data_IF_596701396058
#
_entry.id   IF_596701396058
#
_cell.length_a   1.000
_cell.length_b   1.000
_cell.length_c   1.000
_cell.angle_alpha   90.00
_cell.angle_beta   90.00
_cell.angle_gamma   90.00
#
_symmetry.space_group_name_H-M   'P 1'
#
loop_
_entity.id
_entity.type
_entity.pdbx_description
1 polymer ?
#
# COMPACT_ATOMS: atom_id res chain seq x y z
N UNK A 1 1.94 44.66 27.84
CA UNK A 1 2.33 43.77 26.61
C UNK A 1 2.93 42.85 27.59
N UNK A 2 3.09 41.84 27.50
CA UNK A 2 4.01 40.73 27.96
C UNK A 2 4.30 40.02 26.89
N UNK A 3 5.40 39.88 26.87
CA UNK A 3 6.30 39.22 25.94
C UNK A 3 6.37 38.08 25.16
N UNK A 4 6.12 37.72 24.05
CA UNK A 4 5.94 36.54 23.55
C UNK A 4 6.88 35.82 23.29
N UNK A 5 8.10 36.24 23.75
CA UNK A 5 9.61 35.63 24.10
C UNK A 5 10.21 34.38 25.28
N UNK A 6 8.67 34.76 25.79
CA UNK A 6 8.89 34.36 27.39
C UNK A 6 7.93 32.41 27.52
N UNK A 7 7.53 32.52 26.33
CA UNK A 7 6.67 31.05 26.05
C UNK A 7 6.82 30.02 25.01
N UNK A 8 7.77 30.42 24.20
CA UNK A 8 8.49 29.47 23.35
C UNK A 8 9.56 28.78 23.94
N UNK A 9 9.17 27.35 24.00
CA UNK A 9 10.88 26.35 24.62
C UNK A 9 11.59 26.46 23.85
N UNK A 10 13.41 26.72 24.59
CA UNK A 10 14.46 26.69 24.30
C UNK A 10 14.74 25.41 23.42
N UNK A 11 15.58 25.66 22.41
CA UNK A 11 16.35 24.29 21.59
C UNK A 11 16.87 23.34 22.80
N UNK A 12 17.36 23.75 24.28
CA UNK A 12 17.76 22.51 25.12
C UNK A 12 16.46 22.20 25.72
N UNK A 13 15.20 22.55 25.90
CA UNK A 13 14.32 22.49 26.34
C UNK A 13 13.78 21.14 25.28
N UNK A 14 13.71 21.74 24.13
CA UNK A 14 13.02 20.42 23.07
C UNK A 14 13.88 19.34 22.41
N UNK A 15 15.39 19.80 22.91
CA UNK A 15 16.39 18.24 22.68
C UNK A 15 15.91 17.72 24.32
N UNK A 16 15.75 18.20 25.14
CA UNK A 16 15.32 17.40 26.25
C UNK A 16 14.41 16.55 26.34
N UNK A 17 13.07 17.14 25.52
CA UNK A 17 11.95 16.32 25.23
C UNK A 17 11.72 15.33 24.42
N UNK A 18 12.60 15.42 23.24
CA UNK A 18 12.67 15.32 22.27
C UNK A 18 14.08 14.04 21.86
N UNK A 19 14.88 13.58 22.96
CA UNK A 19 16.17 13.35 22.62
C UNK A 19 16.68 12.20 21.72
N UNK A 20 17.60 11.73 21.50
CA UNK A 20 18.36 10.93 20.63
C UNK A 20 17.75 9.19 21.04
N UNK A 21 17.56 9.19 21.64
CA UNK A 21 17.06 7.57 22.59
C UNK A 21 15.33 7.81 22.87
N UNK A 22 14.42 9.01 22.74
CA UNK A 22 13.52 8.82 22.10
C UNK A 22 13.24 8.83 20.39
N UNK A 23 13.96 9.64 20.15
CA UNK A 23 14.08 9.20 17.80
C UNK A 23 13.96 7.92 18.27
N UNK A 24 14.80 7.34 18.34
CA UNK A 24 14.86 6.26 18.40
C UNK A 24 14.27 5.35 18.88
N UNK A 25 13.72 5.53 20.28
CA UNK A 25 12.32 4.93 20.43
C UNK A 25 10.95 5.01 19.68
N UNK A 26 10.92 6.55 18.72
CA UNK A 26 9.74 6.52 17.85
C UNK A 26 10.28 5.97 16.58
N UNK A 27 11.83 5.25 16.17
CA UNK A 27 12.04 4.90 15.17
C UNK A 27 11.80 3.09 14.96
N UNK A 28 11.91 2.89 16.68
CA UNK A 28 11.90 1.50 16.86
C UNK A 28 10.17 0.78 17.37
N UNK A 29 9.62 2.69 17.78
CA UNK A 29 7.96 2.20 17.70
C UNK A 29 7.51 2.16 15.64
N UNK A 30 8.10 2.56 15.50
CA UNK A 30 7.39 2.88 13.58
C UNK A 30 7.57 1.09 12.91
N UNK A 31 8.86 1.21 13.53
CA UNK A 31 9.27 -0.61 13.17
C UNK A 31 8.57 -1.34 13.73
N UNK A 32 7.95 -1.20 15.00
CA UNK A 32 6.73 -2.24 16.01
C UNK A 32 5.70 -2.19 15.87
N UNK A 33 5.35 -0.68 15.20
CA UNK A 33 3.71 -0.19 15.40
C UNK A 33 3.16 -0.62 13.90
N UNK A 34 3.08 -2.16 13.47
CA UNK A 34 1.90 -3.13 13.16
C UNK A 34 1.05 -2.69 14.01
N UNK A 35 0.81 -1.82 14.90
CA UNK A 35 -0.72 -1.70 15.97
C UNK A 35 -0.48 0.02 16.47
N UNK A 36 -1.75 0.46 16.43
CA UNK A 36 -1.87 1.79 16.63
C UNK A 36 -2.41 1.54 18.38
N UNK A 37 -2.10 2.08 19.12
CA UNK A 37 -2.92 3.09 19.96
C UNK A 37 -3.45 4.47 20.06
N UNK A 38 -4.17 4.90 20.55
CA UNK A 38 -5.39 6.23 20.36
C UNK A 38 -4.75 7.26 21.77
N UNK A 39 -4.27 8.08 21.79
CA UNK A 39 -4.03 8.80 23.02
C UNK A 39 -5.56 9.64 22.97
N UNK A 40 -6.53 8.99 23.84
CA UNK A 40 -7.46 10.32 24.29
C UNK A 40 -6.53 11.16 25.77
N UNK A 41 -7.10 12.19 25.52
CA UNK A 41 -6.40 13.16 26.71
C UNK A 41 -7.52 12.53 27.85
N UNK A 42 -6.53 12.35 29.31
CA UNK A 42 -7.20 12.64 30.56
C UNK A 42 -6.52 12.35 31.49
N UNK A 43 -6.49 13.53 32.71
CA UNK A 43 -5.79 13.90 33.21
C UNK A 43 -5.70 12.92 34.19
N UNK A 44 -4.52 13.08 35.14
CA UNK A 44 -4.30 12.86 36.59
C UNK A 44 -3.41 11.61 36.63
N UNK A 45 -2.15 11.33 37.09
CA UNK A 45 -1.72 10.51 38.66
C UNK A 45 -1.09 9.43 38.07
N UNK A 46 0.52 9.27 37.38
CA UNK A 46 1.37 7.99 38.03
C UNK A 46 1.21 7.31 38.85
N UNK A 47 1.67 5.90 38.88
CA UNK A 47 3.12 5.69 38.49
C UNK A 47 2.85 4.13 38.45
N UNK A 48 3.66 3.73 37.52
CA UNK A 48 5.06 2.66 37.15
C UNK A 48 4.12 1.01 37.34
N UNK A 49 4.69 0.45 35.65
CA UNK A 49 4.89 -1.52 36.35
C UNK A 49 4.64 -1.00 34.07
N UNK A 50 6.12 -1.66 33.63
CA UNK A 50 7.39 -2.95 33.73
C UNK A 50 6.66 -4.18 32.65
N UNK A 51 7.00 -4.16 31.47
CA UNK A 51 7.85 -5.76 30.98
C UNK A 51 6.84 -6.67 31.29
N UNK A 52 6.27 -7.42 30.08
CA UNK A 52 6.84 -8.88 29.78
C UNK A 52 6.24 -9.88 28.20
N UNK A 53 6.61 -9.63 27.66
CA UNK A 53 6.94 -10.90 26.97
C UNK A 53 6.95 -11.14 25.43
N UNK A 54 8.21 -12.23 25.50
CA UNK A 54 9.01 -12.18 24.10
C UNK A 54 8.43 -13.50 22.85
N UNK A 55 8.56 -13.01 21.41
CA UNK A 55 9.00 -13.88 20.64
C UNK A 55 7.74 -14.40 19.79
N UNK A 56 8.03 -14.22 18.89
CA UNK A 56 8.29 -15.70 17.67
C UNK A 56 6.98 -15.40 16.71
N UNK A 57 6.49 -14.69 15.77
CA UNK A 57 6.22 -16.20 14.71
C UNK A 57 6.32 -15.45 13.23
N UNK A 58 6.84 -15.75 12.19
CA UNK A 58 7.07 -15.40 10.82
C UNK A 58 7.13 -16.76 10.06
N UNK A 59 5.84 -17.15 9.51
CA UNK A 59 5.77 -17.89 8.40
C UNK A 59 4.67 -18.33 8.92
N UNK A 60 3.58 -17.97 8.07
CA UNK A 60 2.37 -18.97 7.49
C UNK A 60 1.61 -18.33 6.42
N UNK A 61 1.83 -19.55 5.22
CA UNK A 61 0.98 -19.11 4.22
C UNK A 61 1.86 -18.82 2.65
N UNK A 62 2.21 -19.99 1.98
CA UNK A 62 1.65 -21.05 1.22
C UNK A 62 2.58 -21.75 0.59
N UNK A 63 2.90 -23.04 1.03
CA UNK A 63 3.28 -24.05 0.49
C UNK A 63 3.36 -25.64 0.80
N UNK A 64 2.55 -25.99 0.32
CA UNK A 64 2.69 -27.68 0.73
C UNK A 64 1.50 -28.11 -0.65
N UNK A 65 1.92 -28.47 -1.91
CA UNK A 65 2.10 -29.60 -2.36
C UNK A 65 2.85 -29.67 -3.41
N UNK A 66 4.10 -30.87 -4.18
CA UNK A 66 4.06 -32.20 -3.97
C UNK A 66 5.80 -32.27 -4.16
N UNK A 67 6.22 -33.50 -3.51
CA UNK A 67 6.08 -34.81 -3.73
C UNK A 67 6.21 -35.64 -2.74
N UNK A 68 5.95 -37.23 -2.50
CA UNK A 68 5.91 -38.35 -1.93
C UNK A 68 7.77 -38.67 -2.30
N UNK A 69 8.72 -39.34 -1.03
CA UNK A 69 9.22 -39.80 -1.00
C UNK A 69 9.67 -41.00 -2.02
N UNK A 70 10.61 -41.03 -2.74
CA UNK A 70 11.48 -42.31 -3.52
C UNK A 70 12.76 -42.04 -2.67
N UNK A 71 12.60 -42.96 -1.83
CA UNK A 71 13.58 -43.94 -1.71
C UNK A 71 13.66 -45.29 -1.14
N UNK A 72 13.76 -45.95 -2.14
CA UNK A 72 14.53 -47.57 -2.15
C UNK A 72 15.74 -48.11 -2.94
N UNK A 73 16.37 -47.82 -2.08
CA UNK A 73 16.93 -49.57 -2.90
C UNK A 73 17.66 -50.76 -1.47
N UNK A 74 16.70 -51.79 -2.44
CA UNK A 74 17.38 -52.92 -2.81
C UNK A 74 17.12 -54.32 -1.35
N UNK A 75 16.59 -55.09 -1.73
CA UNK A 75 17.13 -56.31 -2.05
C UNK A 75 15.87 -57.80 -1.75
N UNK A 76 16.06 -58.83 -2.89
CA UNK A 76 15.07 -60.00 -2.67
C UNK A 76 13.89 -60.21 -2.24
N UNK A 77 13.23 -61.12 -4.02
CA UNK A 77 12.69 -61.84 -3.80
C UNK A 77 12.04 -62.95 -3.19
N UNK A 78 10.87 -63.37 -3.85
CA UNK A 78 9.26 -63.92 -4.08
C UNK A 78 8.28 -65.27 -3.56
N UNK A 79 7.29 -65.25 -4.22
CA UNK A 79 5.75 -65.21 -4.28
C UNK A 79 5.01 -65.80 -3.82
N UNK A 80 4.09 -65.12 -3.52
CA UNK A 80 2.70 -65.63 -3.67
C UNK A 80 1.10 -65.16 -4.03
N UNK A 81 0.80 -65.88 -4.85
CA UNK A 81 -0.78 -65.75 -5.66
C UNK A 81 -2.09 -65.17 -5.14
N UNK A 82 -2.79 -64.05 -5.93
CA UNK A 82 -4.34 -64.56 -5.65
C UNK A 82 -5.68 -63.42 -5.56
N UNK A 83 -6.05 -63.42 -6.18
CA UNK A 83 -7.68 -63.26 -6.68
C UNK A 83 -8.37 -61.47 -6.11
N UNK A 84 -8.60 -61.64 -7.79
CA UNK A 84 -9.62 -60.34 -7.95
C UNK A 84 -11.09 -60.58 -6.77
N UNK A 85 -11.41 -59.41 -6.30
CA UNK A 85 -12.85 -59.24 -5.87
C UNK A 85 -13.45 -58.05 -6.02
N UNK A 86 -14.46 -57.35 -6.68
CA UNK A 86 -15.32 -55.94 -6.54
C UNK A 86 -15.75 -55.29 -5.79
N UNK A 87 -15.44 -54.24 -5.07
CA UNK A 87 -16.69 -53.10 -4.90
C UNK A 87 -17.63 -53.17 -4.38
N UNK A 88 -17.26 -52.22 -3.11
CA UNK A 88 -18.62 -51.21 -3.11
C UNK A 88 -18.28 -50.50 -1.49
N UNK A 89 -18.10 -49.36 -1.09
CA UNK A 89 -18.53 -48.36 -0.49
C UNK A 89 -18.25 -46.59 -0.89
N UNK A 90 -19.57 -46.27 -1.12
CA UNK A 90 -19.61 -44.66 -0.96
C UNK A 90 -18.58 -43.27 -1.15
N UNK A 91 -19.19 -42.26 -1.83
CA UNK A 91 -18.10 -41.19 -2.33
C UNK A 91 -17.44 -40.67 -0.93
N UNK A 92 -16.61 -40.94 -0.01
CA UNK A 92 -16.25 -39.54 0.86
C UNK A 92 -16.31 -38.30 0.79
N UNK A 93 -17.46 -37.41 0.56
CA UNK A 93 -17.18 -36.04 0.56
C UNK A 93 -15.23 -35.68 0.84
N UNK A 94 -14.85 -34.99 0.46
CA UNK A 94 -13.85 -34.15 1.40
C UNK A 94 -14.40 -33.38 2.16
N UNK A 95 -13.51 -33.10 3.42
CA UNK A 95 -13.71 -31.92 4.25
C UNK A 95 -13.63 -30.85 3.88
N UNK A 96 -14.59 -30.02 4.00
CA UNK A 96 -14.86 -28.37 4.13
C UNK A 96 -13.97 -27.65 4.75
N UNK A 97 -12.19 -27.78 4.51
CA UNK A 97 -11.37 -26.56 4.74
C UNK A 97 -11.66 -25.26 4.50
N UNK A 98 -12.29 -24.95 5.74
CA UNK A 98 -12.54 -23.39 5.24
C UNK A 98 -11.60 -22.36 4.47
N UNK A 99 -12.31 -22.59 3.42
CA UNK A 99 -11.61 -21.09 2.97
C UNK A 99 -11.46 -19.87 3.27
N UNK A 100 -10.83 -19.24 3.45
CA UNK A 100 -11.17 -17.61 4.14
C UNK A 100 -12.28 -17.24 3.20
N UNK A 101 -13.48 -17.14 4.06
CA UNK A 101 -14.52 -16.07 3.48
C UNK A 101 -13.99 -14.90 2.95
N UNK A 102 -13.92 -14.19 2.00
CA UNK A 102 -13.44 -13.19 1.74
C UNK A 102 -14.43 -12.29 1.25
N UNK A 103 -15.45 -11.95 2.35
CA UNK A 103 -16.75 -10.89 1.77
C UNK A 103 -15.94 -10.32 0.96
N UNK A 104 -17.08 -9.86 0.43
CA UNK A 104 -16.90 -8.98 -0.87
C UNK A 104 -17.31 -7.57 0.20
N UNK A 105 -16.28 -6.90 -0.30
CA UNK A 105 -16.34 -4.95 0.96
C UNK A 105 -16.64 -4.16 -0.48
N UNK A 106 -17.23 -4.75 -1.90
CA UNK A 106 -17.44 -3.92 -2.72
C UNK A 106 -18.35 -2.76 -2.32
N UNK A 107 -19.38 -3.11 -1.18
CA UNK A 107 -20.57 -2.25 -0.64
C UNK A 107 -19.64 -1.21 -0.05
N UNK A 108 -18.77 -1.43 0.42
CA UNK A 108 -17.82 -0.73 1.60
C UNK A 108 -17.05 0.88 0.63
N UNK A 109 -17.27 1.01 -0.18
CA UNK A 109 -16.62 1.86 -1.27
C UNK A 109 -17.59 2.59 -1.43
N UNK A 110 -18.89 2.68 -1.21
CA UNK A 110 -19.56 3.98 -1.01
C UNK A 110 -19.71 4.99 -0.03
N UNK A 111 -19.79 4.09 1.39
CA UNK A 111 -19.39 4.94 2.50
C UNK A 111 -17.90 5.30 2.15
N UNK A 112 -16.98 4.72 2.03
CA UNK A 112 -15.67 5.54 1.58
C UNK A 112 -15.89 7.09 0.89
N UNK A 113 -16.16 6.71 -0.16
CA UNK A 113 -16.24 8.16 -1.29
C UNK A 113 -16.95 9.34 -0.46
N UNK A 114 -18.25 8.95 0.33
CA UNK A 114 -18.83 9.83 0.92
C UNK A 114 -18.04 10.53 1.99
N UNK A 115 -17.07 9.60 2.89
CA UNK A 115 -16.08 10.64 3.77
C UNK A 115 -15.36 11.30 3.26
N UNK A 116 -14.88 10.44 1.96
CA UNK A 116 -13.53 11.20 1.60
C UNK A 116 -14.56 12.63 0.51
N UNK A 117 -15.49 12.53 0.25
CA UNK A 117 -15.95 14.01 0.19
C UNK A 117 -16.38 15.25 1.29
N UNK A 118 -16.08 14.66 2.31
CA UNK A 118 -16.29 15.40 3.62
C UNK A 118 -14.95 15.71 4.70
N UNK A 119 -14.03 15.30 4.09
CA UNK A 119 -12.53 15.44 4.34
C UNK A 119 -12.19 16.94 4.46
N UNK A 120 -11.74 17.38 5.84
CA UNK A 120 -11.25 18.82 5.53
C UNK A 120 -10.01 18.93 4.57
N UNK A 121 -10.31 20.21 3.92
CA UNK A 121 -9.19 20.61 3.05
C UNK A 121 -8.46 21.78 3.84
N UNK A 122 -7.14 20.60 4.70
CA UNK A 122 -5.96 20.85 5.02
C UNK A 122 -6.34 21.89 6.35
N UNK A 123 -5.20 21.74 6.96
CA UNK A 123 -5.03 22.81 8.30
C UNK A 123 -4.58 24.31 7.89
N UNK A 124 -5.11 25.30 8.13
CA UNK A 124 -4.41 26.36 7.12
C UNK A 124 -3.17 27.02 7.36
N UNK A 125 -2.34 26.63 8.37
CA UNK A 125 -1.37 27.03 8.46
C UNK A 125 0.04 25.71 9.24
N UNK A 126 -0.44 24.41 8.71
CA UNK A 126 0.59 23.33 9.11
C UNK A 126 0.45 22.41 7.57
N UNK A 127 1.78 21.81 8.04
CA UNK A 127 1.94 20.81 6.38
C UNK A 127 1.59 19.69 6.76
N UNK A 128 1.16 19.12 5.57
CA UNK A 128 0.91 17.77 5.59
C UNK A 128 2.11 16.82 6.15
N UNK A 129 2.59 16.21 6.78
CA UNK A 129 3.70 15.38 6.63
C UNK A 129 3.48 13.37 6.42
N UNK A 130 3.86 13.45 4.99
CA UNK A 130 4.03 12.13 4.64
C UNK A 130 4.80 11.19 4.74
N UNK A 131 5.09 9.68 5.48
CA UNK A 131 5.70 9.42 5.28
C UNK A 131 5.28 7.74 4.42
N UNK A 132 6.01 7.51 3.49
CA UNK A 132 5.92 6.13 2.90
C UNK A 132 7.07 5.69 2.78
N UNK A 133 7.00 4.11 2.92
CA UNK A 133 7.74 2.77 2.91
C UNK A 133 7.75 2.04 1.55
N UNK A 134 8.67 1.87 0.59
CA UNK A 134 8.67 1.42 -0.79
C UNK A 134 9.42 0.32 -0.33
N UNK A 135 8.61 -1.04 -0.05
CA UNK A 135 9.84 -2.09 -0.57
C UNK A 135 9.04 -2.70 -1.83
N UNK A 136 11.04 -2.89 -2.61
CA UNK A 136 10.71 -3.91 -3.63
C UNK A 136 11.27 -5.08 -3.16
N UNK A 137 10.95 -6.15 -3.87
CA UNK A 137 11.64 -7.46 -4.07
C UNK A 137 11.57 -7.77 -5.35
N UNK A 138 13.05 -8.21 -6.08
CA UNK A 138 13.05 -8.96 -7.13
C UNK A 138 13.50 -10.44 -7.41
N UNK A 139 12.50 -11.61 -7.82
CA UNK A 139 12.87 -12.82 -7.78
C UNK A 139 13.74 -13.11 -8.90
N UNK A 140 15.32 -13.77 -8.60
CA UNK A 140 15.55 -14.16 -9.92
C UNK A 140 15.05 -14.78 -11.18
N UNK A 141 14.78 -13.54 -12.39
CA UNK A 141 14.23 -14.16 -13.29
C UNK A 141 15.07 -15.56 -14.00
N UNK A 142 14.17 -16.30 -14.36
CA UNK A 142 15.30 -17.37 -15.49
C UNK A 142 14.76 -16.88 -16.84
N UNK A 143 16.40 -15.64 -16.66
CA UNK A 143 16.78 -14.93 -17.98
C UNK A 143 16.85 -16.21 -18.92
N UNK A 144 16.44 -16.38 -20.26
CA UNK A 144 16.53 -17.15 -21.36
C UNK A 144 17.97 -17.35 -22.02
N UNK A 145 18.98 -17.33 -21.06
CA UNK A 145 20.56 -16.74 -21.49
C UNK A 145 21.36 -16.37 -20.16
N UNK A 146 22.01 -17.84 -19.67
CA UNK A 146 23.39 -17.72 -19.19
C UNK A 146 23.43 -16.13 -17.96
N UNK A 147 22.69 -16.34 -17.15
CA UNK A 147 23.47 -16.15 -15.73
C UNK A 147 22.18 -15.52 -14.87
N UNK A 148 21.69 -15.98 -13.63
CA UNK A 148 21.23 -15.93 -12.48
C UNK A 148 21.31 -14.36 -11.92
N UNK A 149 20.16 -13.11 -12.67
CA UNK A 149 20.05 -12.02 -12.00
C UNK A 149 20.28 -12.21 -10.19
N UNK A 150 21.17 -11.12 -9.97
CA UNK A 150 20.83 -11.25 -8.20
C UNK A 150 19.45 -10.94 -7.96
N UNK A 151 19.05 -11.69 -6.77
CA UNK A 151 17.38 -11.11 -6.24
C UNK A 151 18.17 -9.86 -5.57
N UNK A 152 17.42 -8.96 -5.85
CA UNK A 152 17.31 -7.09 -5.73
C UNK A 152 16.27 -7.40 -4.32
N UNK A 153 16.65 -6.14 -3.38
CA UNK A 153 15.86 -6.39 -2.44
C UNK A 153 16.12 -5.09 -1.88
N UNK A 154 15.36 -3.78 -2.13
CA UNK A 154 15.00 -2.46 -1.45
C UNK A 154 14.21 -2.09 -0.82
N UNK A 155 14.53 -1.46 0.27
CA UNK A 155 13.52 -0.58 1.04
C UNK A 155 14.12 0.73 1.03
N UNK A 156 12.81 1.75 0.34
CA UNK A 156 13.41 3.64 0.11
C UNK A 156 12.34 3.58 0.95
N UNK A 157 12.87 4.91 2.40
CA UNK A 157 11.80 5.42 3.18
C UNK A 157 11.72 6.62 2.39
N UNK A 158 10.14 7.52 2.29
CA UNK A 158 10.11 8.59 1.93
C UNK A 158 9.56 9.78 3.12
N UNK A 159 10.28 11.04 3.49
CA UNK A 159 9.80 11.52 4.33
C UNK A 159 9.78 13.18 3.55
N UNK A 160 8.25 13.09 3.88
CA UNK A 160 7.25 14.42 2.42
C UNK A 160 6.98 15.09 3.65
N UNK A 161 6.87 16.80 3.57
CA UNK A 161 6.07 17.56 4.08
C UNK A 161 5.70 18.17 2.66
N UNK A 162 4.54 18.35 2.80
CA UNK A 162 3.35 19.08 1.80
C UNK A 162 2.92 20.55 2.24
N UNK A 163 3.09 21.80 1.73
CA UNK A 163 2.23 22.80 1.78
C UNK A 163 0.76 22.84 0.90
N UNK A 164 0.11 24.14 1.68
CA UNK A 164 -1.23 23.95 1.04
C UNK A 164 -1.04 24.34 -0.10
N UNK A 165 0.01 25.22 -1.08
CA UNK A 165 0.09 25.33 -2.00
C UNK A 165 0.57 24.12 -3.10
N UNK A 166 1.12 23.17 -2.44
CA UNK A 166 1.92 21.98 -3.51
C UNK A 166 3.08 22.15 -3.24
N UNK A 167 3.48 23.12 -3.15
CA UNK A 167 5.17 22.60 -2.42
C UNK A 167 5.69 21.40 -1.65
N UNK A 168 6.35 20.75 -1.84
CA UNK A 168 6.95 19.81 -1.45
C UNK A 168 8.11 19.55 -1.58
N UNK A 169 8.60 19.65 0.36
CA UNK A 169 9.74 18.94 0.57
C UNK A 169 9.82 17.65 0.91
N UNK A 170 11.21 17.19 0.07
CA UNK A 170 11.27 15.36 0.18
C UNK A 170 12.33 15.10 0.59
N UNK A 171 12.52 13.93 1.25
CA UNK A 171 13.42 13.08 1.61
C UNK A 171 13.80 11.80 1.25
N UNK A 172 14.21 11.04 0.33
CA UNK A 172 14.40 9.47 0.34
C UNK A 172 15.26 9.10 0.90
N UNK A 173 15.49 7.97 1.68
CA UNK A 173 16.39 7.09 2.08
C UNK A 173 16.23 5.90 1.33
N UNK A 174 17.46 5.56 0.56
CA UNK A 174 17.47 3.94 0.40
C UNK A 174 18.94 3.53 0.67
N UNK A 175 19.57 3.28 -1.32
CA UNK A 175 21.03 3.13 -1.01
C UNK A 175 21.53 4.07 -1.31
N UNK A 176 21.37 5.79 -1.78
CA UNK A 176 20.95 6.75 -1.67
C UNK A 176 19.67 7.85 -0.75
N UNK A 177 20.77 8.74 -0.63
CA UNK A 177 20.03 9.76 0.10
C UNK A 177 19.44 10.86 -0.47
N UNK A 178 18.60 11.03 -0.72
CA UNK A 178 17.86 12.40 -1.77
C UNK A 178 16.94 13.13 -1.29
N UNK A 179 17.04 14.91 -1.30
CA UNK A 179 16.61 15.81 -1.47
C UNK A 179 15.49 16.58 -2.27
N UNK A 180 14.36 16.29 -2.02
CA UNK A 180 14.25 17.76 -3.54
C UNK A 180 12.25 18.68 -3.01
N UNK A 181 13.51 20.00 -3.61
CA UNK A 181 12.24 20.87 -3.10
C UNK A 181 11.66 21.13 -4.70
N UNK A 182 10.24 20.91 -4.92
CA UNK A 182 10.00 20.99 -5.72
C UNK A 182 8.28 21.69 -5.25
N UNK A 183 7.44 22.14 -6.64
CA UNK A 183 6.46 22.51 -6.63
C UNK A 183 5.33 21.65 -7.71
N UNK A 184 4.39 20.85 -6.89
CA UNK A 184 3.65 19.54 -7.77
C UNK A 184 2.51 20.79 -8.88
N UNK A 185 3.07 20.46 -10.18
CA UNK A 185 2.35 20.80 -11.19
C UNK A 185 1.29 19.80 -11.52
N UNK A 186 0.02 20.70 -10.24
CA UNK A 186 -1.60 19.41 -10.31
C UNK A 186 -2.32 19.97 -11.05
N UNK A 187 -2.24 20.66 -12.47
CA UNK A 187 -3.12 21.53 -13.38
C UNK A 187 -3.65 20.17 -14.04
N UNK A 188 -2.91 19.49 -14.65
CA UNK A 188 -3.47 17.78 -14.88
C UNK A 188 -4.53 17.65 -14.06
N UNK A 189 -4.56 16.90 -12.99
CA UNK A 189 -5.08 16.33 -11.55
C UNK A 189 -6.50 17.15 -11.82
N UNK A 190 -5.75 18.34 -11.20
CA UNK A 190 -7.61 19.50 -11.03
C UNK A 190 -8.01 19.82 -11.71
N UNK A 191 -7.98 19.58 -12.93
CA UNK A 191 -8.81 20.22 -13.84
C UNK A 191 -9.34 18.21 -14.47
N UNK A 192 -9.15 17.42 -13.98
CA UNK A 192 -10.07 15.94 -13.80
C UNK A 192 -11.40 16.41 -13.48
N UNK A 193 -12.71 15.68 -14.18
CA UNK A 193 -13.87 15.94 -13.66
C UNK A 193 -14.47 15.20 -12.54
N UNK A 194 -15.26 15.96 -11.70
CA UNK A 194 -15.28 15.51 -9.86
C UNK A 194 -16.85 14.75 -10.09
N UNK A 195 -17.33 14.81 -11.42
CA UNK A 195 -18.97 13.85 -11.18
C UNK A 195 -18.12 12.66 -11.96
N UNK A 196 -18.34 11.23 -11.36
CA UNK A 196 -17.72 9.94 -11.71
C UNK A 196 -17.91 9.49 -13.28
N UNK A 197 -19.10 9.66 -13.70
CA UNK A 197 -19.26 9.37 -15.25
C UNK A 197 -18.53 9.70 -15.96
N UNK A 198 -18.39 11.30 -16.36
CA UNK A 198 -17.07 11.91 -16.96
C UNK A 198 -15.60 11.92 -16.19
N UNK A 199 -15.24 11.22 -14.78
CA UNK A 199 -14.02 11.09 -14.81
C UNK A 199 -14.05 9.56 -14.97
N UNK A 200 -14.72 8.71 -15.12
CA UNK A 200 -14.55 7.49 -15.64
C UNK A 200 -13.85 7.55 -17.79
N UNK A 201 -15.14 8.47 -17.92
CA UNK A 201 -14.42 8.66 -19.13
C UNK A 201 -13.89 9.08 -19.75
N UNK A 202 -13.39 10.17 -19.11
CA UNK A 202 -11.98 10.98 -18.91
C UNK A 202 -11.14 9.79 -18.81
N UNK A 203 -10.97 8.96 -17.74
CA UNK A 203 -9.63 8.23 -17.60
C UNK A 203 -9.58 6.69 -18.78
N UNK A 204 -11.14 6.43 -19.21
CA UNK A 204 -10.96 5.32 -20.34
C UNK A 204 -10.49 6.32 -21.71
N UNK A 205 -10.17 7.57 -22.24
CA UNK A 205 -9.86 8.22 -23.09
C UNK A 205 -8.64 7.99 -23.09
N UNK A 206 -8.06 7.80 -22.25
CA UNK A 206 -6.07 7.95 -22.35
C UNK A 206 -5.86 6.79 -23.52
N UNK A 207 -4.80 6.75 -24.24
CA UNK A 207 -3.98 6.13 -25.14
C UNK A 207 -3.19 5.06 -24.88
N UNK A 208 -3.19 3.65 -25.09
CA UNK A 208 -2.05 2.96 -24.34
C UNK A 208 -2.49 1.09 -25.12
N UNK A 209 -1.27 0.28 -24.26
CA UNK A 209 -2.16 -1.46 -24.60
C UNK A 209 -2.22 -1.90 -23.35
N UNK A 210 -3.03 -1.12 -22.33
CA UNK A 210 -3.66 -1.16 -21.15
C UNK A 210 -5.22 -1.31 -21.85
N UNK A 211 -5.63 -2.09 -20.73
CA UNK A 211 -7.66 -2.27 -21.08
C UNK A 211 -8.02 -1.07 -20.64
N UNK A 212 -9.04 -1.21 -21.18
CA UNK A 212 -10.10 0.04 -20.36
C UNK A 212 -9.69 -0.01 -18.66
N UNK A 213 -10.29 -0.89 -18.01
CA UNK A 213 -10.35 -0.62 -16.45
C UNK A 213 -8.98 -0.51 -15.92
N UNK A 214 -7.89 -1.04 -16.72
CA UNK A 214 -6.77 -1.11 -16.11
C UNK A 214 -6.21 0.36 -16.38
N UNK A 215 -6.56 0.95 -17.43
CA UNK A 215 -6.07 2.29 -17.04
C UNK A 215 -6.84 3.51 -16.09
N UNK A 216 -8.49 2.99 -15.87
CA UNK A 216 -9.35 3.65 -15.01
C UNK A 216 -8.85 3.18 -14.06
N UNK A 217 -8.23 2.24 -13.24
CA UNK A 217 -7.71 1.60 -12.18
C UNK A 217 -6.29 2.87 -11.58
N UNK A 218 -5.43 2.40 -12.76
CA UNK A 218 -4.01 3.25 -13.05
C UNK A 218 -4.47 5.10 -12.47
N UNK A 219 -5.00 5.93 -13.04
CA UNK A 219 -6.06 6.79 -13.06
C UNK A 219 -6.27 7.20 -11.80
N UNK A 220 -7.45 6.14 -10.75
CA UNK A 220 -7.67 6.59 -9.78
C UNK A 220 -6.24 6.39 -8.68
N UNK A 221 -5.66 5.22 -8.57
CA UNK A 221 -4.80 5.12 -7.79
C UNK A 221 -3.61 6.57 -8.12
N UNK A 222 -3.36 7.25 -9.27
CA UNK A 222 -2.65 8.04 -9.18
C UNK A 222 -3.40 9.70 -8.96
N UNK A 223 -4.61 9.64 -9.11
CA UNK A 223 -5.53 10.89 -8.40
C UNK A 223 -5.39 10.54 -6.85
N UNK A 224 -5.81 9.30 -6.51
CA UNK A 224 -5.56 8.87 -4.89
C UNK A 224 -3.97 9.46 -4.09
N UNK A 225 -3.02 9.03 -4.88
CA UNK A 225 -1.88 8.99 -4.57
C UNK A 225 -1.45 10.70 -4.33
N UNK A 226 -2.34 11.85 -5.19
CA UNK A 226 -1.94 12.80 -5.25
C UNK A 226 -2.57 13.29 -3.99
N UNK A 227 -1.71 14.11 -2.61
CA UNK A 227 -1.98 14.52 -1.04
C UNK A 227 -3.12 15.65 -1.36
N UNK A 228 -3.06 16.65 -2.31
CA UNK A 228 -3.49 17.29 -2.57
C UNK A 228 -4.82 17.52 -3.70
N UNK A 229 -5.13 16.13 -3.88
CA UNK A 229 -6.44 16.29 -4.66
C UNK A 229 -7.46 16.48 -4.11
N UNK A 230 -8.78 17.73 -4.88
CA UNK A 230 -9.76 17.68 -4.33
C UNK A 230 -10.33 16.76 -3.35
N UNK A 231 -11.37 17.22 -2.22
CA UNK A 231 -11.76 15.85 -1.56
C UNK A 231 -13.44 15.40 -2.86
N UNK A 232 -13.69 16.00 -3.47
CA UNK A 232 -14.75 15.79 -4.37
C UNK A 232 -14.09 15.04 -5.74
N UNK A 233 -13.07 15.28 -6.42
CA UNK A 233 -12.30 14.14 -6.94
C UNK A 233 -11.98 12.98 -6.44
N UNK A 234 -11.31 12.77 -5.21
CA UNK A 234 -11.13 11.64 -4.26
C UNK A 234 -12.19 11.06 -4.47
N UNK A 235 -13.47 11.52 -4.19
CA UNK A 235 -14.84 10.74 -3.85
C UNK A 235 -14.96 10.28 -5.35
N UNK A 236 -15.26 10.92 -6.11
CA UNK A 236 -15.44 10.16 -7.57
C UNK A 236 -14.41 9.43 -7.92
N UNK A 237 -13.18 9.07 -8.03
CA UNK A 237 -12.56 8.37 -8.12
C UNK A 237 -12.64 6.96 -7.19
N UNK A 238 -12.92 7.26 -5.84
CA UNK A 238 -13.89 5.95 -5.05
C UNK A 238 -14.54 5.03 -5.77
N UNK A 239 -15.71 6.23 -6.34
CA UNK A 239 -17.15 5.91 -6.49
C UNK A 239 -16.82 5.13 -8.37
N UNK A 240 -15.91 5.37 -8.77
CA UNK A 240 -15.24 5.57 -10.05
C UNK A 240 -14.89 3.38 -9.90
N UNK A 241 -14.43 3.22 -8.77
CA UNK A 241 -13.84 2.38 -8.40
C UNK A 241 -14.57 1.19 -8.00
N UNK A 242 -15.23 1.66 -7.40
CA UNK A 242 -16.50 0.68 -6.91
C UNK A 242 -17.79 0.17 -8.10
N UNK A 243 -17.42 1.04 -9.09
CA UNK A 243 -18.48 0.58 -10.38
C UNK A 243 -17.57 0.07 -11.56
N UNK A 244 -16.36 -0.02 -11.47
CA UNK A 244 -15.24 -1.01 -11.92
C UNK A 244 -15.32 -2.31 -11.45
N UNK A 245 -15.45 -2.75 -9.94
CA UNK A 245 -15.96 -3.85 -9.17
C UNK A 245 -17.20 -4.38 -9.56
N UNK A 246 -18.21 -3.37 -9.77
CA UNK A 246 -19.93 -4.31 -9.73
C UNK A 246 -19.91 -4.47 -11.30
N UNK A 247 -19.13 -3.60 -12.02
CA UNK A 247 -19.33 -3.58 -13.14
C UNK A 247 -18.18 -3.90 -14.51
N UNK A 248 -17.05 -4.62 -14.17
CA UNK A 248 -15.98 -4.77 -15.47
C UNK A 248 -16.20 -4.78 -16.42
N UNK A 249 -15.46 -4.34 -17.26
CA UNK A 249 -15.59 -4.18 -18.77
C UNK A 249 -15.81 -5.82 -18.90
N UNK A 250 -16.15 -5.57 -20.93
CA UNK A 250 -16.93 -6.95 -21.44
C UNK A 250 -15.52 -7.86 -21.09
N UNK A 251 -15.33 -9.00 -22.16
CA UNK A 251 -14.32 -9.58 -22.01
C UNK A 251 -13.41 -9.30 -23.59
N UNK A 252 -12.04 -9.16 -23.49
CA UNK A 252 -11.57 -8.60 -24.58
C UNK A 252 -10.37 -10.22 -24.90
N UNK A 253 -9.80 -10.07 -26.18
CA UNK A 253 -9.12 -11.11 -27.01
C UNK A 253 -7.35 -10.79 -26.29
N UNK A 254 -7.03 -11.63 -25.87
CA UNK A 254 -5.60 -11.47 -25.21
C UNK A 254 -4.61 -11.07 -26.85
N UNK A 255 -3.43 -11.28 -26.09
CA UNK A 255 -2.31 -10.90 -27.81
C UNK A 255 -1.86 -12.05 -27.97
N UNK A 256 -2.41 -13.27 -26.98
CA UNK A 256 -2.27 -14.75 -26.93
C UNK A 256 -3.54 -15.61 -27.57
N UNK A 257 -4.46 -14.82 -28.39
CA UNK A 257 -5.95 -15.26 -28.84
C UNK A 257 -6.91 -15.53 -27.82
N UNK A 258 -6.48 -15.59 -26.46
CA UNK A 258 -7.70 -16.35 -25.59
C UNK A 258 -8.69 -14.92 -25.13
N UNK A 259 -9.53 -15.25 -25.01
CA UNK A 259 -10.52 -14.20 -24.30
C UNK A 259 -10.73 -14.41 -22.87
N UNK A 260 -9.89 -13.30 -21.98
CA UNK A 260 -9.84 -13.04 -20.85
C UNK A 260 -10.94 -11.26 -20.58
N UNK A 261 -11.19 -11.82 -18.85
CA UNK A 261 -12.03 -10.01 -18.35
C UNK A 261 -10.97 -9.57 -17.65
N UNK A 262 -10.97 -8.35 -17.42
CA UNK A 262 -10.07 -7.81 -16.23
C UNK A 262 -11.19 -7.86 -14.93
N UNK A 263 -10.59 -8.88 -13.92
CA UNK A 263 -11.34 -8.25 -12.67
C UNK A 263 -10.82 -7.85 -11.63
N UNK A 264 -11.72 -7.32 -10.94
CA UNK A 264 -11.35 -6.17 -9.89
C UNK A 264 -12.31 -7.08 -8.77
N UNK A 265 -11.33 -6.91 -7.77
CA UNK A 265 -11.52 -7.52 -6.29
C UNK A 265 -11.53 -6.46 -4.96
N UNK A 266 -12.46 -6.71 -4.07
CA UNK A 266 -13.04 -5.81 -3.09
C UNK A 266 -13.08 -6.31 -1.69
N UNK A 267 -12.21 -6.48 -1.07
CA UNK A 267 -12.12 -7.15 0.38
C UNK A 267 -11.75 -6.35 1.32
N UNK A 268 -11.99 -6.73 2.93
CA UNK A 268 -11.96 -5.98 4.05
C UNK A 268 -10.53 -6.37 4.64
N UNK A 269 -9.54 -5.82 4.99
CA UNK A 269 -8.20 -6.06 5.72
C UNK A 269 -7.94 -5.35 6.51
N UNK A 270 -7.57 -6.09 7.72
CA UNK A 270 -6.86 -5.28 9.43
C UNK A 270 -5.30 -4.81 8.57
N UNK A 271 -5.28 -3.65 8.87
CA UNK A 271 -3.89 -3.20 8.67
C UNK A 271 -3.75 -2.67 9.71
N UNK A 272 -2.81 -3.63 10.94
CA UNK A 272 -2.68 -3.08 12.42
C UNK A 272 -3.61 -2.54 13.34
N UNK A 273 -4.61 -3.32 13.63
CA UNK A 273 -5.86 -3.06 14.52
C UNK A 273 -6.91 -1.53 13.24
N UNK A 274 -6.55 -1.74 11.68
CA UNK A 274 -7.30 -0.54 11.15
C UNK A 274 -7.70 -0.88 10.38
N UNK A 275 -8.97 -1.21 10.03
CA UNK A 275 -9.68 -1.46 8.55
C UNK A 275 -9.23 -1.08 7.59
N UNK A 276 -8.95 -1.42 7.12
CA UNK A 276 -8.87 -1.17 5.14
C UNK A 276 -9.53 -1.67 4.55
N UNK A 277 -9.49 -1.63 3.07
CA UNK A 277 -10.83 -1.56 2.09
C UNK A 277 -9.30 -2.00 1.01
N UNK A 278 -9.05 -3.24 0.44
CA UNK A 278 -8.10 -3.68 -0.20
C UNK A 278 -8.89 -3.45 -1.70
N UNK A 279 -8.92 -3.03 -2.94
CA UNK A 279 -9.08 -3.13 -4.47
C UNK A 279 -8.05 -3.70 -5.03
N UNK A 280 -8.09 -4.54 -5.09
CA UNK A 280 -7.42 -5.69 -6.35
C UNK A 280 -7.82 -6.06 -7.64
N UNK A 281 -6.96 -5.56 -8.72
CA UNK A 281 -7.42 -5.43 -10.06
C UNK A 281 -6.58 -6.94 -10.72
N UNK A 282 -6.63 -7.40 -11.75
CA UNK A 282 -6.02 -8.33 -12.49
C UNK A 282 -6.09 -8.57 -13.87
N UNK A 283 -5.34 -7.89 -15.01
CA UNK A 283 -5.53 -8.09 -15.88
C UNK A 283 -4.97 -9.12 -17.09
N UNK A 284 -5.77 -9.90 -17.31
CA UNK A 284 -5.11 -11.45 -18.44
C UNK A 284 -5.00 -10.45 -19.75
N UNK A 285 -5.89 -9.76 -20.42
CA UNK A 285 -5.65 -8.86 -21.31
C UNK A 285 -4.02 -8.31 -21.59
N UNK A 286 -3.92 -7.83 -21.18
CA UNK A 286 -2.95 -6.71 -21.05
C UNK A 286 -1.39 -6.64 -20.16
N UNK A 287 -1.74 -7.66 -18.95
CA UNK A 287 -0.79 -8.40 -18.32
C UNK A 287 -0.89 -9.56 -17.75
N UNK A 288 -1.05 -10.64 -17.96
CA UNK A 288 -1.13 -11.69 -17.66
C UNK A 288 -0.28 -12.06 -16.21
N UNK A 289 -0.98 -12.31 -15.17
CA UNK A 289 -0.76 -12.71 -14.05
C UNK A 289 -0.07 -11.38 -13.06
N UNK A 290 -0.25 -10.47 -13.70
CA UNK A 290 0.20 -8.72 -12.76
C UNK A 290 -1.16 -8.70 -12.52
N UNK A 291 -1.02 -8.43 -11.06
CA UNK A 291 -2.17 -7.93 -9.79
C UNK A 291 -1.60 -6.56 -9.83
N UNK A 292 -2.43 -5.77 -9.32
CA UNK A 292 -2.21 -4.28 -8.74
C UNK A 292 -3.09 -3.89 -7.77
N UNK A 293 -3.20 -3.22 -6.70
CA UNK A 293 -3.80 -3.07 -5.53
C UNK A 293 -3.76 -1.95 -4.84
N UNK A 294 -4.58 -1.41 -4.13
CA UNK A 294 -4.36 -0.09 -3.03
C UNK A 294 -5.44 -0.68 -1.98
N UNK A 295 -4.91 0.08 -0.62
CA UNK A 295 -5.94 -0.42 0.02
C UNK A 295 -6.16 0.98 0.83
N UNK A 296 -7.22 1.66 0.98
CA UNK A 296 -8.42 2.33 1.11
C UNK A 296 -8.75 2.17 2.90
N UNK A 297 -8.56 3.55 3.67
CA UNK A 297 -8.97 3.03 5.09
C UNK A 297 -10.67 4.02 5.12
N UNK A 298 -11.27 3.94 6.20
CA UNK A 298 -12.54 4.49 5.67
C UNK A 298 -12.53 6.18 5.74
N UNK A 299 -11.77 6.87 5.19
CA UNK A 299 -11.82 8.15 4.91
C UNK A 299 -11.19 8.14 3.48
N UNK A 300 -10.92 7.02 2.93
CA UNK A 300 -10.64 7.21 1.59
C UNK A 300 -9.13 7.66 1.12
N UNK A 301 -8.31 7.69 2.03
CA UNK A 301 -6.88 7.85 2.12
C UNK A 301 -6.34 6.42 1.48
N UNK A 302 -5.35 6.56 0.88
CA UNK A 302 -4.28 4.83 1.01
C UNK A 302 -3.62 4.69 1.71
N UNK A 303 -3.45 3.83 1.78
CA UNK A 303 -2.74 2.99 3.54
C UNK A 303 -1.70 1.93 2.79
N UNK A 304 -1.78 1.92 2.29
CA UNK A 304 -0.70 0.79 1.41
C UNK A 304 -1.60 0.52 -0.24
N UNK A 305 -0.09 0.79 -1.39
CA UNK A 305 -0.50 0.04 -2.61
C UNK A 305 0.60 -0.86 -3.16
N UNK A 306 0.14 -1.32 -4.11
CA UNK A 306 1.47 -2.05 -4.85
C UNK A 306 1.09 -3.03 -6.09
N UNK A 307 1.97 -3.35 -6.57
CA UNK A 307 1.81 -4.40 -7.95
C UNK A 307 2.75 -6.17 -7.32
N UNK A 308 1.86 -7.10 -7.75
CA UNK A 308 2.46 -8.20 -7.31
C UNK A 308 3.01 -9.10 -9.10
N UNK A 309 3.87 -9.74 -9.24
CA UNK A 309 4.09 -9.98 -10.57
C UNK A 309 4.21 -11.92 -10.87
N UNK A 310 3.80 -12.68 -11.29
CA UNK A 310 3.65 -14.15 -11.86
C UNK A 310 4.77 -14.47 -10.95
N UNK A 311 6.38 -13.81 -11.28
CA UNK A 311 7.76 -14.76 -10.52
C UNK A 311 7.64 -14.36 -9.36
N UNK A 312 6.53 -13.51 -8.75
CA UNK A 312 6.70 -13.36 -7.12
C UNK A 312 7.65 -12.44 -6.77
N UNK A 313 7.95 -11.19 -7.54
CA UNK A 313 8.29 -9.89 -7.70
C UNK A 313 7.35 -9.07 -7.10
N UNK A 314 7.37 -8.03 -5.96
CA UNK A 314 6.79 -7.32 -5.47
C UNK A 314 7.20 -5.97 -5.87
N UNK A 315 6.28 -4.88 -5.51
CA UNK A 315 6.40 -3.79 -5.26
C UNK A 315 5.25 -3.20 -4.30
N UNK A 316 5.50 -2.79 -3.13
CA UNK A 316 4.40 -2.27 -1.70
C UNK A 316 4.86 -1.17 -1.18
N UNK A 317 4.27 -0.19 -1.39
CA UNK A 317 3.91 1.02 -0.58
C UNK A 317 3.29 1.29 0.58
N UNK A 318 3.55 1.25 1.85
CA UNK A 318 2.82 1.86 3.17
C UNK A 318 2.96 3.08 3.12
N UNK A 319 1.87 3.95 3.42
CA UNK A 319 1.81 5.30 3.75
C UNK A 319 1.36 5.76 4.51
N UNK A 320 1.69 6.36 5.46
CA UNK A 320 1.35 7.04 6.62
C UNK A 320 1.04 8.66 6.81
N UNK A 321 0.28 9.37 7.29
CA UNK A 321 0.24 11.02 7.48
C UNK A 321 -0.59 11.58 8.86
N UNK A 322 0.19 12.55 8.87
CA UNK A 322 0.05 13.48 10.33
C UNK A 322 -0.19 15.20 9.54
N UNK A 323 -0.66 15.85 10.62
CA UNK A 323 -0.40 17.23 10.30
C UNK A 323 1.19 17.76 10.94
N UNK A 324 1.78 18.49 10.35
CA UNK A 324 2.88 19.25 11.53
C UNK A 324 3.21 20.49 11.65
N UNK A 325 2.99 21.12 12.54
CA UNK A 325 2.98 22.57 12.58
C UNK A 325 4.36 23.01 12.10
N UNK A 326 5.75 22.47 11.57
CA UNK A 326 6.82 23.26 10.81
C UNK A 326 7.65 22.23 10.33
N UNK A 327 8.22 22.45 9.30
CA UNK A 327 9.61 21.93 8.80
C UNK A 327 10.49 21.48 9.34
N UNK A 328 11.14 20.22 9.37
CA UNK A 328 12.09 19.93 10.51
C UNK A 328 13.45 20.74 10.30
N UNK A 329 13.99 20.83 10.97
CA UNK A 329 14.99 21.93 10.66
C UNK A 329 16.58 21.23 9.89
N UNK A 330 16.87 19.90 9.25
CA UNK A 330 17.54 19.29 8.25
C UNK A 330 16.83 19.59 7.16
N UNK A 331 15.92 19.59 7.12
CA UNK A 331 15.33 20.10 5.69
C UNK A 331 15.07 21.55 5.30
N UNK A 332 15.46 22.40 6.77
CA UNK A 332 15.35 23.87 6.58
C UNK A 332 16.61 24.19 6.05
N UNK A 333 17.80 23.53 6.73
CA UNK A 333 19.35 23.47 6.46
C UNK A 333 19.57 22.86 5.10
N UNK A 334 19.31 21.97 4.41
CA UNK A 334 19.42 21.19 3.11
C UNK A 334 18.46 22.16 1.94
N UNK A 335 17.32 22.31 2.43
CA UNK A 335 16.63 22.88 1.56
C UNK A 335 15.90 24.42 1.51
N UNK A 336 16.18 24.95 2.60
CA UNK A 336 15.86 26.33 2.69
C UNK A 336 14.00 25.73 2.91
N UNK A 337 13.45 27.12 2.97
CA UNK A 337 12.17 27.23 2.59
C UNK A 337 11.19 28.33 2.22
N UNK A 338 12.29 28.92 1.25
CA UNK A 338 11.65 29.47 -0.06
C UNK A 338 11.45 28.87 -1.43
N UNK A 339 9.91 29.03 -1.34
CA UNK A 339 9.38 28.38 -3.16
C UNK A 339 10.79 28.32 -4.21
N UNK A 340 11.75 27.54 -4.44
CA UNK A 340 12.44 27.54 -5.57
C UNK A 340 12.88 26.22 -5.16
N UNK A 341 12.75 25.51 -6.59
CA UNK A 341 13.25 24.20 -6.78
C UNK A 341 14.61 23.99 -6.40
N UNK A 342 14.56 22.54 -5.85
CA UNK A 342 16.13 22.46 -5.60
C UNK A 342 16.07 20.76 -5.68
N UNK A 343 17.01 20.41 -5.24
CA UNK A 343 17.61 18.78 -6.08
C UNK A 343 19.05 18.36 -5.29
N UNK A 344 19.21 17.78 -4.52
CA UNK A 344 20.20 17.14 -4.13
C UNK A 344 20.91 15.48 -3.48
N UNK A 345 21.54 15.45 -3.85
CA UNK A 345 21.69 13.75 -3.60
C UNK A 345 23.02 14.04 -2.54
N UNK A 346 22.85 13.39 -1.86
CA UNK A 346 23.95 12.69 -0.45
C UNK A 346 24.98 11.74 -1.13
#
# INVERSE_FOLDING_TARGET
MRDVESIRPTDEAIDAEFDAQRRESVFQQVQARTRVVPIRRSRRRWPSAVAAAVAGLAVLGLATQALVTLNEQSVADPPVAGVTAASSAAPASPPDEPSPRYVSAVAMLGPVAVAAAAAPVGEPDAFLHVVRVEEQHSVAGQGSSQEPMPVDSGVTYFDDYIDRDGWLWSRSTGDQQFWLLTGQDQSTITSLPTDPDALDAALRSGTGNNSADERVFKGIHEILLTETAPPQLRAAAITVLQRIAEHPQAAETTKDGQTATPTMTVTEVDLDGVTGYRAAMTDPTSRPGVERWLVLDATGQIMESGTLTPEFSFSSTITTREWADALPSDFVEVLGTDHVERDING
#
